data_IF_835991739871
#
_entry.id   IF_835991739871
#
_cell.length_a   1.000
_cell.length_b   1.000
_cell.length_c   1.000
_cell.angle_alpha   90.00
_cell.angle_beta   90.00
_cell.angle_gamma   90.00
#
_symmetry.space_group_name_H-M   'P 1'
#
loop_
_entity.id
_entity.type
_entity.pdbx_description
1 polymer ?
#
# COMPACT_ATOMS: atom_id res chain seq x y z
N UNK A 1 5.94 0.32 29.46
CA UNK A 1 7.49 0.42 28.34
C UNK A 1 6.81 1.66 27.72
N UNK A 2 5.54 1.96 27.52
CA UNK A 2 5.40 3.39 27.24
C UNK A 2 5.64 4.66 28.13
N UNK A 3 5.90 4.11 29.40
CA UNK A 3 6.20 5.62 30.50
C UNK A 3 8.09 5.50 30.51
N UNK A 4 8.57 4.45 30.08
CA UNK A 4 10.35 4.70 29.55
C UNK A 4 10.29 5.73 28.16
N UNK A 5 9.25 4.87 27.41
CA UNK A 5 9.26 6.23 26.00
C UNK A 5 8.76 7.55 25.86
N UNK A 6 7.47 7.76 26.58
CA UNK A 6 6.99 9.28 26.70
C UNK A 6 7.69 10.18 27.55
N UNK A 7 8.40 9.28 28.88
CA UNK A 7 8.89 10.32 29.70
C UNK A 7 10.32 10.67 29.57
N UNK A 8 11.20 10.09 28.17
CA UNK A 8 12.86 10.60 27.82
C UNK A 8 12.62 10.84 26.76
N UNK A 9 11.71 10.87 25.88
CA UNK A 9 11.17 11.89 24.36
C UNK A 9 10.91 13.25 24.69
N UNK A 10 9.91 13.41 25.73
CA UNK A 10 9.66 14.87 26.22
C UNK A 10 11.02 15.22 27.28
N UNK A 11 12.07 14.92 27.67
CA UNK A 11 13.08 15.29 28.55
C UNK A 11 14.28 16.12 27.48
N UNK A 12 14.23 16.01 26.25
CA UNK A 12 15.18 17.09 25.97
C UNK A 12 14.64 17.45 24.45
N UNK A 13 14.47 18.84 24.19
CA UNK A 13 13.82 19.33 23.10
C UNK A 13 14.51 19.35 21.74
N UNK A 14 13.86 17.90 20.90
CA UNK A 14 14.09 17.96 19.62
C UNK A 14 13.83 18.44 18.65
N UNK A 15 13.62 20.24 18.59
CA UNK A 15 12.66 20.90 17.80
C UNK A 15 14.04 21.89 16.90
N UNK A 16 14.79 21.48 17.37
CA UNK A 16 16.03 22.69 16.64
C UNK A 16 16.91 22.47 15.46
N UNK A 17 17.19 20.86 15.29
CA UNK A 17 18.55 20.69 14.13
C UNK A 17 17.63 19.79 13.03
N UNK A 18 16.57 19.61 12.82
CA UNK A 18 16.19 18.89 11.67
C UNK A 18 15.68 19.23 10.39
N UNK A 19 15.51 20.90 10.40
CA UNK A 19 15.57 21.65 9.31
C UNK A 19 16.23 22.29 8.61
N UNK A 20 17.28 21.69 8.27
CA UNK A 20 18.57 22.90 7.43
C UNK A 20 19.06 21.84 6.70
N UNK A 21 18.56 20.72 6.41
CA UNK A 21 19.58 19.06 5.80
C UNK A 21 19.18 19.54 4.22
N UNK A 22 18.61 19.81 3.45
CA UNK A 22 18.36 20.20 2.62
C UNK A 22 18.59 20.85 1.78
N UNK A 23 20.08 21.52 1.68
CA UNK A 23 21.08 22.56 0.98
C UNK A 23 22.11 22.13 0.57
N UNK A 24 22.62 21.52 1.46
CA UNK A 24 24.16 21.24 1.39
C UNK A 24 25.20 19.98 0.81
N UNK A 25 24.13 19.77 -0.23
CA UNK A 25 24.95 18.25 -0.72
C UNK A 25 25.19 18.17 -2.28
N UNK A 26 24.80 19.43 -3.38
CA UNK A 26 25.11 19.81 -4.39
C UNK A 26 26.25 20.19 -5.19
N UNK A 27 27.41 20.64 -4.05
CA UNK A 27 28.30 21.11 -4.59
C UNK A 27 29.46 20.11 -4.64
N UNK A 28 29.74 18.93 -5.17
CA UNK A 28 31.19 18.43 -5.77
C UNK A 28 30.64 17.33 -6.50
N UNK A 29 31.00 17.44 -7.96
CA UNK A 29 31.60 16.79 -8.81
C UNK A 29 31.46 16.32 -10.21
N UNK A 30 32.82 17.02 -10.56
CA UNK A 30 32.91 17.43 -12.38
C UNK A 30 34.21 16.70 -12.70
N UNK A 31 34.49 16.38 -13.59
CA UNK A 31 34.82 16.14 -14.94
C UNK A 31 36.20 14.94 -15.10
N UNK A 32 35.78 14.10 -15.94
CA UNK A 32 36.49 13.07 -16.57
C UNK A 32 35.57 11.96 -17.09
N UNK A 33 35.51 11.16 -18.11
CA UNK A 33 36.76 11.30 -19.29
C UNK A 33 35.75 11.00 -20.65
N UNK A 34 35.94 11.22 -22.13
CA UNK A 34 35.21 11.05 -23.21
C UNK A 34 35.76 9.45 -23.92
N UNK A 35 34.65 9.12 -23.98
CA UNK A 35 34.52 7.79 -25.23
C UNK A 35 33.95 7.56 -25.89
N UNK A 36 33.80 7.83 -26.93
CA UNK A 36 33.03 7.15 -27.98
C UNK A 36 32.82 6.15 -28.10
N UNK A 37 31.19 5.35 -28.27
CA UNK A 37 31.26 4.09 -28.22
C UNK A 37 29.85 3.78 -28.24
N UNK A 38 28.80 3.80 -29.28
CA UNK A 38 27.36 3.08 -29.55
C UNK A 38 26.55 3.22 -28.54
N UNK A 39 25.75 4.49 -28.31
CA UNK A 39 24.36 4.20 -27.63
C UNK A 39 23.24 3.31 -27.68
N UNK A 40 23.45 2.30 -26.77
CA UNK A 40 22.07 1.48 -26.43
C UNK A 40 20.99 2.55 -25.93
N UNK A 41 20.11 2.25 -26.11
CA UNK A 41 18.75 3.30 -25.16
C UNK A 41 19.14 3.62 -23.78
N UNK A 42 19.98 4.73 -23.22
CA UNK A 42 19.63 5.08 -22.02
C UNK A 42 18.38 5.07 -21.06
N UNK A 43 18.17 4.03 -20.15
CA UNK A 43 16.80 4.10 -19.32
C UNK A 43 16.29 4.68 -18.20
N UNK A 44 17.74 5.64 -17.94
CA UNK A 44 17.51 6.32 -16.77
C UNK A 44 18.64 7.44 -16.97
N UNK A 45 17.89 8.44 -16.20
CA UNK A 45 18.03 10.17 -16.31
C UNK A 45 18.69 10.41 -15.62
N UNK A 46 19.75 11.05 -15.82
CA UNK A 46 20.40 11.58 -14.08
C UNK A 46 19.94 12.97 -13.74
N UNK A 47 20.17 13.26 -12.86
CA UNK A 47 19.74 14.34 -11.94
C UNK A 47 20.17 15.82 -12.97
N UNK A 48 21.34 15.94 -13.20
CA UNK A 48 22.15 16.64 -14.42
C UNK A 48 21.30 17.01 -15.35
N UNK A 49 21.03 15.87 -15.99
CA UNK A 49 20.29 15.83 -17.39
C UNK A 49 18.72 16.30 -16.85
N UNK A 50 17.88 15.59 -16.07
CA UNK A 50 16.53 16.38 -15.59
C UNK A 50 16.37 17.90 -15.59
N UNK A 51 17.47 18.17 -14.87
CA UNK A 51 17.44 19.28 -14.32
C UNK A 51 18.04 20.83 -15.44
N UNK A 52 18.79 19.93 -16.29
CA UNK A 52 18.97 20.40 -17.65
C UNK A 52 17.95 20.74 -18.86
N UNK A 53 17.02 19.76 -18.82
CA UNK A 53 15.63 19.54 -19.69
C UNK A 53 14.62 20.67 -18.99
N UNK A 54 14.62 20.73 -17.38
CA UNK A 54 13.80 21.73 -17.06
C UNK A 54 13.88 23.48 -17.42
N UNK A 55 15.42 23.40 -17.49
CA UNK A 55 16.10 24.84 -17.66
C UNK A 55 15.49 25.02 -18.94
N UNK A 56 16.14 24.08 -19.85
CA UNK A 56 15.33 24.34 -21.59
C UNK A 56 14.30 24.62 -21.54
N UNK A 57 13.14 23.65 -20.79
CA UNK A 57 12.43 24.28 -21.24
C UNK A 57 10.90 25.42 -20.96
N UNK A 58 12.23 25.51 -19.32
CA UNK A 58 11.78 27.26 -19.05
C UNK A 58 12.36 28.54 -20.42
N UNK A 59 13.40 28.00 -20.17
CA UNK A 59 14.50 29.12 -21.28
C UNK A 59 13.23 29.49 -22.75
N UNK A 60 13.20 28.38 -23.39
CA UNK A 60 11.83 28.06 -24.62
C UNK A 60 10.73 28.17 -24.51
N UNK A 61 10.35 28.12 -23.31
CA UNK A 61 8.93 29.08 -22.94
C UNK A 61 7.80 27.65 -23.57
N UNK A 62 8.67 26.05 -23.54
CA UNK A 62 8.01 24.88 -24.47
C UNK A 62 8.36 24.23 -23.25
N UNK A 63 7.22 23.21 -22.87
CA UNK A 63 7.43 22.47 -21.82
C UNK A 63 7.45 20.87 -22.26
N UNK A 64 7.21 20.86 -23.66
CA UNK A 64 7.60 19.56 -24.39
C UNK A 64 8.68 18.75 -24.50
N UNK A 65 9.74 19.22 -24.03
CA UNK A 65 10.98 18.31 -23.53
C UNK A 65 10.84 17.75 -22.11
N UNK A 66 10.44 18.69 -21.04
CA UNK A 66 9.79 17.82 -19.91
C UNK A 66 8.96 16.62 -19.79
N UNK A 67 8.36 16.98 -20.79
CA UNK A 67 6.54 16.53 -21.09
C UNK A 67 6.89 15.05 -21.68
N UNK A 68 8.11 15.29 -22.55
CA UNK A 68 8.44 13.77 -23.14
C UNK A 68 9.47 13.16 -22.38
N UNK A 69 10.32 13.47 -21.44
CA UNK A 69 11.03 12.88 -20.74
C UNK A 69 10.64 12.37 -19.35
N UNK A 70 9.41 12.96 -18.81
CA UNK A 70 8.61 12.29 -17.88
C UNK A 70 7.63 10.83 -19.14
N UNK A 71 7.33 11.28 -19.57
CA UNK A 71 6.78 10.23 -20.91
C UNK A 71 7.45 9.07 -20.86
N UNK A 72 8.78 9.00 -21.55
CA UNK A 72 9.98 8.46 -21.46
C UNK A 72 10.25 7.43 -19.89
N UNK A 73 10.13 8.60 -19.12
CA UNK A 73 10.55 7.58 -17.39
C UNK A 73 9.42 6.82 -17.00
N UNK A 74 7.91 7.16 -17.74
CA UNK A 74 6.61 6.26 -17.41
C UNK A 74 6.85 5.40 -17.57
N UNK A 75 6.86 4.02 -16.78
CA UNK A 75 6.00 2.94 -17.67
C UNK A 75 4.53 2.61 -17.62
N UNK A 76 4.34 1.57 -18.68
CA UNK A 76 3.17 1.00 -18.97
C UNK A 76 3.11 -0.78 -17.92
N UNK A 77 2.55 -1.25 -17.53
CA UNK A 77 2.40 -2.55 -17.05
C UNK A 77 1.76 -3.64 -18.58
N UNK A 78 2.44 -4.36 -18.97
CA UNK A 78 1.50 -4.97 -20.13
C UNK A 78 1.47 -6.47 -19.63
N UNK A 79 0.35 -7.17 -19.67
CA UNK A 79 0.37 -8.66 -20.03
C UNK A 79 0.10 -9.40 -21.02
N UNK A 80 0.60 -10.43 -21.21
CA UNK A 80 -0.11 -11.15 -22.52
C UNK A 80 -0.91 -12.36 -22.10
N UNK A 81 -2.38 -12.26 -22.70
CA UNK A 81 -3.84 -13.82 -22.39
C UNK A 81 -3.75 -14.57 -23.69
N UNK A 82 -4.17 -15.97 -23.45
CA UNK A 82 -4.79 -16.22 -24.68
C UNK A 82 -5.76 -16.02 -25.27
N UNK A 83 -6.79 -15.85 -24.15
CA UNK A 83 -8.23 -15.79 -24.72
C UNK A 83 -8.69 -14.16 -23.48
N UNK A 84 -9.31 -13.41 -23.90
CA UNK A 84 -9.77 -12.48 -23.14
C UNK A 84 -11.20 -13.06 -22.35
N UNK A 85 -12.15 -14.07 -22.52
CA UNK A 85 -12.88 -14.24 -21.70
C UNK A 85 -12.16 -14.74 -20.65
N UNK A 86 -11.70 -16.08 -20.87
CA UNK A 86 -10.72 -16.75 -19.86
C UNK A 86 -9.99 -15.78 -18.73
N UNK A 87 -9.11 -14.74 -19.21
CA UNK A 87 -8.78 -13.98 -18.43
C UNK A 87 -9.71 -13.16 -17.45
N UNK A 88 -10.84 -12.51 -18.58
CA UNK A 88 -11.59 -11.80 -17.42
C UNK A 88 -12.69 -12.87 -16.08
N UNK A 89 -12.80 -14.06 -17.01
CA UNK A 89 -13.26 -15.05 -15.43
C UNK A 89 -12.17 -15.31 -14.31
N UNK A 90 -11.16 -15.38 -14.63
CA UNK A 90 -9.90 -15.87 -13.57
C UNK A 90 -9.64 -14.05 -12.98
N UNK A 91 -9.87 -13.25 -13.51
CA UNK A 91 -9.87 -12.17 -13.15
C UNK A 91 -11.39 -11.68 -11.84
N UNK A 92 -12.31 -12.43 -12.41
CA UNK A 92 -13.48 -12.47 -11.81
C UNK A 92 -13.01 -12.73 -10.23
N UNK A 93 -12.24 -14.26 -10.43
CA UNK A 93 -12.07 -14.82 -9.29
C UNK A 93 -10.57 -14.56 -8.83
N UNK A 94 -10.47 -13.20 -8.32
CA UNK A 94 -10.02 -12.46 -7.86
C UNK A 94 -8.47 -12.98 -8.24
N UNK A 95 -7.81 -13.80 -9.64
CA UNK A 95 -6.77 -13.77 -9.60
C UNK A 95 -5.72 -12.21 -10.41
N UNK A 96 -4.48 -12.38 -9.88
CA UNK A 96 -3.56 -11.26 -10.38
C UNK A 96 -3.00 -11.92 -11.86
N UNK A 97 -3.33 -11.02 -13.36
CA UNK A 97 -2.64 -10.95 -14.35
C UNK A 97 -1.22 -10.66 -13.66
N UNK A 98 -0.23 -11.46 -13.87
CA UNK A 98 1.36 -11.43 -14.27
C UNK A 98 1.98 -10.22 -15.05
N UNK A 99 2.20 -8.77 -15.19
CA UNK A 99 2.71 -8.06 -15.84
C UNK A 99 4.13 -7.72 -16.07
N UNK A 100 4.04 -7.21 -17.28
CA UNK A 100 6.06 -6.91 -17.06
C UNK A 100 6.31 -5.48 -17.42
N UNK A 101 7.03 -4.69 -17.07
CA UNK A 101 6.82 -3.22 -17.13
C UNK A 101 7.86 -3.02 -18.56
N UNK A 102 7.06 -2.27 -19.01
CA UNK A 102 7.34 -1.80 -20.36
C UNK A 102 7.57 -0.08 -20.19
N UNK A 103 9.03 0.51 -20.92
CA UNK A 103 8.27 1.57 -21.30
C UNK A 103 7.53 2.56 -21.61
N UNK A 104 7.02 3.72 -21.80
CA UNK A 104 5.68 3.74 -22.38
C UNK A 104 6.41 4.24 -23.71
N UNK A 105 7.00 5.29 -24.47
CA UNK A 105 7.67 5.38 -25.16
C UNK A 105 7.83 4.25 -26.47
N UNK A 106 7.99 3.09 -26.32
CA UNK A 106 8.68 1.79 -26.38
C UNK A 106 6.69 1.58 -27.07
N UNK A 107 5.93 0.76 -25.58
CA UNK A 107 4.65 0.25 -26.24
C UNK A 107 4.36 1.26 -26.82
N UNK A 108 4.09 2.64 -26.88
CA UNK A 108 3.52 3.21 -27.60
C UNK A 108 4.17 3.25 -28.64
N UNK A 109 5.07 3.01 -29.08
CA UNK A 109 5.70 3.12 -30.50
C UNK A 109 5.41 1.48 -31.46
N UNK A 110 5.04 0.26 -30.67
CA UNK A 110 4.32 -0.61 -30.98
C UNK A 110 3.26 -1.03 -31.45
N UNK A 111 2.27 -0.78 -29.86
CA UNK A 111 1.06 -0.56 -30.25
C UNK A 111 0.44 0.44 -31.49
N UNK A 112 0.98 1.40 -31.34
CA UNK A 112 0.53 2.86 -31.97
C UNK A 112 0.66 2.16 -33.49
N UNK A 113 1.41 1.78 -34.08
CA UNK A 113 1.58 0.99 -35.20
C UNK A 113 0.69 -0.03 -35.54
N UNK A 114 0.09 -0.99 -34.79
CA UNK A 114 -0.54 -2.03 -34.60
C UNK A 114 -1.97 -1.64 -34.57
N UNK A 115 -2.39 -0.44 -34.01
CA UNK A 115 -3.56 0.36 -34.26
C UNK A 115 -4.03 0.79 -34.91
N UNK A 116 -2.78 1.81 -35.92
CA UNK A 116 -2.79 2.35 -37.00
C UNK A 116 -2.96 1.37 -38.35
N UNK A 117 -2.28 0.38 -38.42
CA UNK A 117 -2.68 -0.43 -39.81
C UNK A 117 -3.57 -1.72 -39.20
N UNK A 118 -4.36 -1.37 -38.31
CA UNK A 118 -5.91 -1.76 -38.18
C UNK A 118 -7.05 -1.11 -38.40
N UNK A 119 -7.95 -2.19 -39.10
CA UNK A 119 -9.18 -1.04 -39.45
C UNK A 119 -9.81 -0.38 -38.13
N UNK A 120 -10.01 0.81 -38.59
CA UNK A 120 -10.38 1.80 -37.44
C UNK A 120 -11.61 1.17 -36.54
N UNK A 121 -11.88 0.71 -35.71
CA UNK A 121 -13.32 0.51 -34.75
C UNK A 121 -13.11 -1.20 -34.89
N UNK A 122 -12.38 -2.30 -35.21
CA UNK A 122 -12.47 -3.19 -34.79
C UNK A 122 -11.26 -3.65 -33.66
N UNK A 123 -12.17 -4.54 -32.49
CA UNK A 123 -11.14 -5.16 -31.55
C UNK A 123 -9.66 -5.82 -31.93
N UNK A 124 -8.65 -5.06 -32.05
CA UNK A 124 -7.24 -5.43 -32.23
C UNK A 124 -6.81 -6.39 -31.50
N UNK A 125 -7.59 -6.69 -30.46
CA UNK A 125 -7.32 -7.24 -29.13
C UNK A 125 -6.04 -7.01 -28.13
N UNK A 126 -6.27 -5.37 -28.08
CA UNK A 126 -5.40 -4.84 -27.40
C UNK A 126 -6.82 -4.49 -26.00
N UNK A 127 -6.38 -4.43 -24.41
CA UNK A 127 -7.19 -4.28 -23.79
C UNK A 127 -6.83 -3.38 -22.47
N UNK A 128 -7.47 -1.98 -21.96
CA UNK A 128 -6.72 -1.23 -21.03
C UNK A 128 -7.83 -2.49 -19.64
N UNK A 129 -6.59 -3.13 -18.84
CA UNK A 129 -7.06 -3.35 -17.61
C UNK A 129 -7.86 -1.94 -16.49
N UNK A 130 -9.04 -2.05 -16.70
CA UNK A 130 -10.30 -0.77 -15.91
C UNK A 130 -10.67 -1.56 -14.82
N UNK A 131 -10.43 -0.70 -13.27
CA UNK A 131 -10.88 -1.30 -12.32
C UNK A 131 -12.93 -1.21 -12.85
N UNK A 132 -13.56 -2.47 -12.60
CA UNK A 132 -14.92 -1.95 -12.43
C UNK A 132 -15.66 -2.04 -11.10
N UNK A 133 -16.69 -1.51 -10.72
CA UNK A 133 -17.62 -0.97 -9.81
C UNK A 133 -17.91 -2.89 -9.21
N UNK A 134 -17.93 -2.40 -8.08
CA UNK A 134 -19.07 -3.75 -7.30
C UNK A 134 -19.00 -5.32 -7.67
N UNK A 135 -18.75 -5.91 -8.70
CA UNK A 135 -18.93 -7.27 -8.84
C UNK A 135 -17.89 -7.85 -9.91
N UNK A 136 -17.03 -7.34 -10.48
CA UNK A 136 -15.27 -8.09 -11.24
C UNK A 136 -14.70 -6.86 -10.54
N UNK A 137 -13.77 -7.03 -9.87
CA UNK A 137 -12.80 -6.04 -9.50
C UNK A 137 -11.56 -5.24 -11.23
N UNK A 138 -12.22 -6.20 -12.14
CA UNK A 138 -11.25 -5.28 -13.14
C UNK A 138 -11.93 -5.94 -14.40
N UNK A 139 -12.23 -4.95 -15.33
CA UNK A 139 -12.59 -5.47 -16.65
C UNK A 139 -11.45 -5.44 -17.84
N UNK A 140 -11.55 -6.15 -19.02
CA UNK A 140 -10.93 -5.66 -20.29
C UNK A 140 -11.49 -4.29 -21.14
N UNK A 141 -11.67 -3.42 -21.64
CA UNK A 141 -11.85 -2.58 -21.78
C UNK A 141 -11.25 -2.53 -23.38
N UNK A 142 -11.54 -2.67 -24.84
CA UNK A 142 -10.91 -2.27 -25.87
C UNK A 142 -10.16 -1.28 -25.93
N UNK A 143 -9.23 -0.60 -26.42
CA UNK A 143 -8.29 0.11 -27.11
C UNK A 143 -8.52 0.39 -28.49
N UNK A 144 -9.16 1.30 -28.93
CA UNK A 144 -9.34 1.71 -30.43
C UNK A 144 -8.49 2.77 -30.56
N UNK A 145 -7.81 3.18 -29.90
CA UNK A 145 -7.05 4.56 -31.12
C UNK A 145 -5.25 4.79 -29.82
N UNK A 146 -4.49 5.02 -30.45
CA UNK A 146 -2.93 5.72 -29.89
C UNK A 146 -3.25 6.13 -28.30
N UNK A 147 -3.93 7.65 -28.90
CA UNK A 147 -4.30 8.60 -27.62
C UNK A 147 -5.22 8.17 -26.61
N UNK A 148 -5.65 6.52 -26.09
CA UNK A 148 -6.28 6.08 -25.49
C UNK A 148 -4.33 5.63 -24.66
N UNK A 149 -3.70 5.47 -25.03
CA UNK A 149 -2.75 4.94 -24.44
C UNK A 149 -1.97 5.73 -23.51
N UNK A 150 -2.17 5.71 -22.32
CA UNK A 150 -1.64 6.73 -21.02
C UNK A 150 -0.76 5.61 -20.21
N UNK A 151 0.30 7.11 -19.56
CA UNK A 151 1.47 6.22 -19.08
C UNK A 151 0.48 5.16 -17.88
N UNK A 152 1.75 4.64 -17.20
CA UNK A 152 0.91 4.47 -15.56
C UNK A 152 -0.11 3.18 -15.70
N UNK A 153 -0.60 3.35 -17.04
CA UNK A 153 -1.56 2.10 -16.70
C UNK A 153 -0.98 0.52 -17.28
N UNK A 154 -2.25 -0.36 -16.64
CA UNK A 154 -2.05 -1.11 -17.09
C UNK A 154 -2.89 -2.04 -18.34
N UNK A 155 -2.00 -2.81 -19.26
CA UNK A 155 -2.44 -3.16 -20.63
C UNK A 155 -2.44 -4.84 -21.10
N UNK A 156 -3.71 -5.38 -21.87
CA UNK A 156 -3.51 -6.55 -21.88
C UNK A 156 -3.61 -7.39 -23.73
N UNK A 157 -2.70 -8.01 -24.31
CA UNK A 157 -2.68 -8.23 -25.34
C UNK A 157 -2.72 -9.57 -25.16
N UNK A 158 -3.72 -9.59 -26.30
CA UNK A 158 -3.89 -11.33 -26.73
C UNK A 158 -2.20 -12.15 -27.49
N UNK A 159 -2.27 -13.12 -27.03
CA UNK A 159 -1.40 -13.97 -27.70
C UNK A 159 -0.68 -13.97 -29.07
N UNK A 160 -1.93 -13.33 -29.92
CA UNK A 160 -1.52 -13.68 -31.65
C UNK A 160 -1.07 -12.04 -31.73
N UNK A 161 -0.96 -11.28 -30.70
CA UNK A 161 0.04 -9.77 -31.27
C UNK A 161 1.69 -9.91 -30.42
N UNK A 162 1.18 -10.23 -29.05
CA UNK A 162 2.24 -10.48 -28.00
C UNK A 162 2.64 -11.52 -27.75
N UNK A 163 4.23 -11.86 -27.24
CA UNK A 163 4.35 -13.44 -26.67
C UNK A 163 5.29 -12.71 -25.27
N UNK A 164 5.31 -13.79 -24.35
CA UNK A 164 6.50 -13.85 -23.42
C UNK A 164 7.17 -14.85 -23.57
N UNK A 165 8.57 -14.93 -23.53
CA UNK A 165 9.70 -16.32 -23.08
C UNK A 165 10.75 -15.73 -22.01
N UNK A 166 11.05 -16.82 -21.06
CA UNK A 166 11.82 -16.39 -20.23
C UNK A 166 13.55 -15.93 -20.63
N UNK A 167 13.62 -16.29 -22.08
CA UNK A 167 14.94 -15.71 -22.59
C UNK A 167 14.79 -14.46 -23.37
N UNK A 168 13.57 -14.59 -23.65
CA UNK A 168 13.45 -13.02 -24.28
C UNK A 168 12.95 -11.94 -24.07
N UNK A 169 12.33 -12.31 -23.11
CA UNK A 169 10.93 -11.37 -22.30
C UNK A 169 10.04 -10.90 -23.03
N UNK A 170 9.24 -10.13 -22.76
CA UNK A 170 8.13 -9.96 -23.77
C UNK A 170 8.58 -9.25 -25.45
N UNK A 171 7.71 -10.34 -26.58
CA UNK A 171 7.97 -9.50 -27.47
C UNK A 171 6.55 -9.31 -28.33
N UNK A 172 6.82 -8.47 -29.32
CA UNK A 172 5.27 -7.57 -29.84
C UNK A 172 5.31 -8.60 -31.70
N UNK A 173 5.45 -9.46 -31.48
CA UNK A 173 5.57 -10.69 -32.65
C UNK A 173 5.06 -11.75 -32.40
N UNK A 174 4.29 -11.61 -31.54
CA UNK A 174 2.91 -12.62 -31.57
C UNK A 174 3.46 -14.29 -31.03
N UNK A 175 4.48 -14.43 -31.10
CA UNK A 175 5.56 -15.63 -31.23
C UNK A 175 6.09 -15.51 -29.45
N UNK A 176 5.02 -16.33 -28.52
CA UNK A 176 5.49 -16.85 -27.51
C UNK A 176 4.23 -17.04 -26.42
N UNK A 177 4.52 -17.14 -24.93
CA UNK A 177 3.41 -17.64 -24.13
C UNK A 177 2.28 -16.70 -23.45
N UNK A 178 1.19 -16.85 -23.02
CA UNK A 178 0.96 -15.79 -21.85
C UNK A 178 1.68 -15.54 -20.90
N UNK A 179 1.49 -14.41 -20.23
CA UNK A 179 2.61 -14.05 -18.90
C UNK A 179 1.98 -15.12 -18.01
N UNK A 180 0.76 -15.36 -17.95
CA UNK A 180 0.02 -16.12 -16.84
C UNK A 180 -0.64 -15.10 -15.92
N UNK A 181 -0.61 -15.62 -14.95
CA UNK A 181 -1.01 -15.19 -13.29
C UNK A 181 -0.44 -15.29 -12.23
N UNK A 182 -0.17 -14.19 -11.32
CA UNK A 182 0.71 -14.36 -10.36
C UNK A 182 -0.01 -15.84 -9.44
N UNK A 183 1.34 -16.51 -8.59
CA UNK A 183 0.94 -17.53 -7.96
C UNK A 183 0.40 -16.40 -6.64
N UNK A 184 -1.30 -16.14 -6.31
CA UNK A 184 -1.18 -15.70 -4.95
C UNK A 184 -2.08 -16.25 -3.69
N UNK A 185 -0.68 -16.34 -2.43
CA UNK A 185 -0.95 -16.96 -1.36
C UNK A 185 -2.46 -17.39 -1.08
N UNK A 186 -2.32 -18.67 -0.56
CA UNK A 186 -3.94 -18.79 -0.32
C UNK A 186 -4.73 -18.13 0.80
N UNK A 187 -3.42 -17.53 1.55
CA UNK A 187 -3.94 -16.53 2.41
C UNK A 187 -4.38 -14.97 1.90
N UNK A 188 -3.66 -14.64 1.05
CA UNK A 188 -4.04 -13.29 0.28
C UNK A 188 -5.66 -13.40 -0.50
N UNK A 189 -5.38 -14.56 -1.24
CA UNK A 189 -6.94 -15.08 -1.62
C UNK A 189 -8.41 -14.74 -0.45
N UNK A 190 -7.67 -15.44 0.96
CA UNK A 190 -9.01 -15.75 1.80
C UNK A 190 -9.10 -14.46 2.34
N UNK A 191 -8.15 -13.59 2.49
CA UNK A 191 -8.57 -12.16 3.54
C UNK A 191 -9.02 -11.53 2.13
N UNK A 192 -8.81 -11.07 0.83
CA UNK A 192 -9.64 -10.27 -0.01
C UNK A 192 -11.09 -10.94 0.03
N UNK A 193 -11.44 -12.38 -0.21
CA UNK A 193 -12.80 -12.95 -0.46
C UNK A 193 -13.63 -12.57 0.70
N UNK A 194 -12.93 -12.57 2.22
CA UNK A 194 -13.82 -12.59 3.11
C UNK A 194 -13.95 -13.96 4.06
N UNK A 195 -13.16 -14.84 3.09
CA UNK A 195 -13.22 -16.36 3.13
C UNK A 195 -12.58 -16.84 4.13
N UNK A 196 -13.02 -17.66 5.24
CA UNK A 196 -12.23 -17.46 6.50
C UNK A 196 -13.38 -17.83 7.90
N UNK A 197 -12.90 -17.72 9.36
CA UNK A 197 -13.92 -18.28 10.08
C UNK A 197 -14.45 -16.39 10.48
N UNK A 198 -15.85 -16.62 11.21
CA UNK A 198 -16.40 -15.77 11.77
C UNK A 198 -14.93 -15.23 12.41
N UNK A 199 -14.92 -13.73 12.43
CA UNK A 199 -14.02 -13.29 13.85
C UNK A 199 -14.65 -11.40 14.16
N UNK A 200 -14.73 -10.93 15.55
CA UNK A 200 -14.98 -9.84 15.91
C UNK A 200 -13.11 -9.28 15.44
N UNK A 201 -13.52 -7.65 15.73
CA UNK A 201 -12.67 -6.76 14.81
C UNK A 201 -11.95 -6.89 16.18
N UNK A 202 -11.85 -7.36 17.77
CA UNK A 202 -10.95 -7.34 18.68
C UNK A 202 -10.17 -8.56 18.35
N UNK A 203 -10.69 -9.85 18.49
CA UNK A 203 -10.61 -10.86 17.68
C UNK A 203 -9.15 -10.79 16.71
N UNK A 204 -9.70 -9.89 15.78
CA UNK A 204 -8.63 -9.93 14.78
C UNK A 204 -7.63 -8.95 14.35
N UNK A 205 -7.54 -8.05 15.49
CA UNK A 205 -6.70 -7.43 16.18
C UNK A 205 -5.77 -7.63 16.88
N UNK A 206 -6.22 -8.45 17.79
CA UNK A 206 -5.55 -9.12 19.27
C UNK A 206 -4.47 -10.14 18.16
N UNK A 207 -5.11 -11.00 17.21
CA UNK A 207 -4.36 -12.20 16.48
C UNK A 207 -3.22 -11.61 15.74
N UNK A 208 -3.61 -10.39 14.92
CA UNK A 208 -2.81 -10.17 14.14
C UNK A 208 -1.58 -8.98 15.00
N UNK A 209 -1.67 -8.42 16.53
CA UNK A 209 -0.63 -8.44 16.98
C UNK A 209 0.06 -9.00 17.90
N UNK A 210 -0.70 -10.47 18.06
CA UNK A 210 0.39 -11.55 18.36
C UNK A 210 1.51 -11.75 17.46
N UNK A 211 0.82 -12.05 16.19
CA UNK A 211 2.16 -12.35 15.13
C UNK A 211 2.59 -11.37 14.66
N UNK A 212 2.79 -9.85 15.32
CA UNK A 212 3.84 -8.87 14.78
C UNK A 212 4.51 -8.85 15.60
N UNK A 213 4.63 -9.81 17.13
CA UNK A 213 5.45 -9.61 17.67
C UNK A 213 7.33 -10.62 17.07
N UNK A 214 6.95 -11.56 16.50
CA UNK A 214 7.71 -12.53 15.85
C UNK A 214 7.74 -12.11 14.66
N UNK A 215 7.59 -11.23 13.45
CA UNK A 215 7.35 -10.52 12.48
C UNK A 215 8.75 -9.31 13.43
N UNK A 216 8.39 -8.65 14.33
CA UNK A 216 9.01 -7.45 14.48
C UNK A 216 10.66 -7.97 15.20
N UNK A 217 10.78 -9.30 15.76
CA UNK A 217 12.12 -9.64 16.02
C UNK A 217 13.06 -10.09 14.97
N UNK A 218 12.41 -10.66 13.60
CA UNK A 218 13.19 -10.43 12.58
C UNK A 218 13.53 -8.95 11.98
N UNK A 219 12.47 -8.25 12.05
CA UNK A 219 12.64 -6.68 11.56
C UNK A 219 13.79 -6.11 12.52
N UNK A 220 14.28 -6.83 13.18
CA UNK A 220 14.64 -5.56 14.26
C UNK A 220 16.14 -5.49 14.04
N UNK A 221 17.21 -6.34 13.51
CA UNK A 221 18.40 -5.99 12.77
C UNK A 221 18.38 -5.37 11.62
N UNK A 222 17.35 -5.51 10.81
CA UNK A 222 17.22 -4.35 9.41
C UNK A 222 17.03 -2.89 10.02
N UNK A 223 15.88 -2.56 11.17
CA UNK A 223 15.67 -1.27 11.49
C UNK A 223 17.04 -0.73 11.96
N UNK A 224 17.78 -1.79 13.20
CA UNK A 224 18.92 -1.02 13.60
C UNK A 224 20.44 -0.81 12.59
N UNK A 225 20.21 -1.70 11.72
CA UNK A 225 21.07 -1.22 10.45
C UNK A 225 20.57 -0.01 9.77
N UNK A 226 19.69 -0.32 9.34
CA UNK A 226 18.84 1.67 8.78
C UNK A 226 19.31 2.62 9.48
N UNK A 227 19.43 2.66 10.88
CA UNK A 227 19.17 3.57 11.93
C UNK A 227 20.42 3.94 11.93
N UNK A 228 21.59 2.97 12.42
CA UNK A 228 23.04 3.27 12.02
C UNK A 228 23.50 3.84 11.03
N UNK A 229 22.95 3.88 9.80
CA UNK A 229 23.05 4.07 8.48
C UNK A 229 22.88 5.83 8.19
N UNK A 230 21.42 6.22 8.17
CA UNK A 230 20.37 7.16 7.74
C UNK A 230 20.48 7.87 9.30
N UNK A 231 20.71 8.01 10.56
CA UNK A 231 21.12 8.42 11.57
C UNK A 231 22.19 8.64 12.82
N UNK A 232 23.14 7.69 11.83
CA UNK A 232 24.59 7.85 12.60
C UNK A 232 25.03 9.19 12.85
N UNK A 233 25.05 10.42 12.58
CA UNK A 233 25.45 11.44 13.11
C UNK A 233 24.16 11.99 14.72
N UNK A 234 23.19 11.77 14.23
CA UNK A 234 22.14 12.12 15.48
C UNK A 234 22.44 11.40 16.50
N UNK A 235 22.97 9.97 16.53
CA UNK A 235 22.92 9.23 17.32
C UNK A 235 24.77 8.77 18.44
N UNK A 236 25.39 9.32 17.61
CA UNK A 236 26.86 9.26 17.80
C UNK A 236 27.45 9.39 19.28
N UNK A 237 26.77 10.47 19.77
CA UNK A 237 27.38 10.60 21.58
C UNK A 237 26.29 10.06 22.48
N UNK A 238 24.75 9.49 21.62
CA UNK A 238 23.97 8.75 22.64
C UNK A 238 23.33 7.57 21.89
N UNK A 239 24.01 5.75 22.39
CA UNK A 239 23.85 5.09 22.39
C UNK A 239 22.23 4.82 22.20
N UNK A 240 22.16 4.73 23.81
CA UNK A 240 20.94 5.03 24.45
C UNK A 240 20.01 5.62 24.12
N UNK A 241 19.83 6.05 23.89
CA UNK A 241 19.09 6.54 22.79
C UNK A 241 18.65 6.16 21.18
N UNK A 242 19.38 5.41 20.49
CA UNK A 242 19.35 4.69 19.04
C UNK A 242 18.86 3.46 19.69
N UNK A 243 19.11 2.83 20.53
CA UNK A 243 18.49 1.02 20.96
C UNK A 243 16.86 1.13 21.30
N UNK A 244 16.63 2.89 22.01
CA UNK A 244 15.69 3.20 22.56
C UNK A 244 14.54 3.53 21.21
N UNK A 245 15.11 4.79 19.85
CA UNK A 245 14.62 4.96 19.00
C UNK A 245 14.15 3.53 17.95
N UNK A 246 15.14 2.70 17.80
CA UNK A 246 14.93 1.26 17.32
C UNK A 246 13.77 0.50 18.02
N UNK A 247 13.27 1.06 19.07
CA UNK A 247 12.33 -0.29 19.83
C UNK A 247 11.09 0.70 19.40
N UNK A 248 11.53 1.97 19.45
CA UNK A 248 9.90 2.81 18.87
C UNK A 248 9.80 2.97 17.71
N UNK A 249 10.55 2.63 16.52
CA UNK A 249 10.28 2.14 15.42
C UNK A 249 9.54 1.02 15.09
N UNK A 250 10.10 -0.29 15.92
CA UNK A 250 9.49 -1.41 16.05
C UNK A 250 7.79 -1.63 16.78
N UNK A 251 7.96 -1.21 17.48
CA UNK A 251 6.46 -0.68 18.48
C UNK A 251 5.60 -0.09 17.03
N UNK A 252 5.79 1.00 16.71
CA UNK A 252 5.03 2.01 16.15
C UNK A 252 4.51 0.50 14.67
N UNK A 253 5.64 0.36 14.12
CA UNK A 253 5.17 -0.78 13.12
C UNK A 253 4.15 -2.00 13.99
N UNK A 254 3.99 -2.62 14.71
CA UNK A 254 3.47 -3.28 15.86
C UNK A 254 2.35 -2.85 16.07
N UNK A 255 2.20 -1.45 16.06
CA UNK A 255 0.66 -0.61 16.65
C UNK A 255 0.24 -0.31 15.46
N UNK A 256 1.07 -0.01 14.13
CA UNK A 256 0.50 0.15 12.99
C UNK A 256 -0.40 -1.27 12.71
N UNK A 257 0.25 -2.28 12.68
CA UNK A 257 -0.68 -3.84 12.45
C UNK A 257 -1.73 -3.83 13.42
N UNK A 258 -1.60 -3.79 14.56
CA UNK A 258 -2.47 -4.03 15.57
C UNK A 258 -3.87 -2.97 14.84
N UNK A 259 -3.50 -1.64 14.72
CA UNK A 259 -4.49 -0.83 14.32
C UNK A 259 -4.88 -0.14 12.92
N UNK A 260 -4.56 -1.12 11.74
CA UNK A 260 -4.58 -1.02 10.48
C UNK A 260 -5.75 -0.84 10.17
N UNK A 261 -6.72 -1.95 11.15
CA UNK A 261 -8.24 -1.82 10.53
C UNK A 261 -8.87 -1.19 11.23
N UNK A 262 -8.83 0.30 11.52
CA UNK A 262 -9.90 0.61 12.57
C UNK A 262 -10.42 1.60 11.59
N UNK A 263 -10.54 1.52 10.48
CA UNK A 263 -11.46 1.70 9.49
C UNK A 263 -12.89 0.86 9.47
N UNK A 264 -12.92 -0.02 9.79
CA UNK A 264 -13.37 -1.39 9.85
C UNK A 264 -14.80 -0.69 11.11
N UNK A 265 -14.14 0.09 12.00
CA UNK A 265 -15.15 0.69 13.20
C UNK A 265 -15.68 1.49 12.68
N UNK A 266 -16.12 1.94 11.45
CA UNK A 266 -16.88 2.99 10.43
C UNK A 266 -18.29 1.93 10.42
N UNK A 267 -19.33 2.74 11.42
CA UNK A 267 -20.55 2.26 11.03
C UNK A 267 -21.08 1.91 9.81
N UNK A 268 -20.90 2.81 8.87
CA UNK A 268 -21.27 2.29 7.70
C UNK A 268 -20.84 0.95 7.01
N UNK A 269 -19.50 0.67 7.59
CA UNK A 269 -18.70 -0.69 7.26
C UNK A 269 -19.65 -2.15 7.71
N UNK A 270 -19.71 -1.58 9.18
CA UNK A 270 -20.25 -2.39 9.73
C UNK A 270 -21.93 -2.53 9.45
N UNK A 271 -22.55 -1.91 9.31
CA UNK A 271 -24.07 -2.34 8.67
C UNK A 271 -23.87 -2.69 7.42
N UNK A 272 -23.28 -2.82 6.64
CA UNK A 272 -22.74 -3.82 5.77
C UNK A 272 -22.57 -5.08 5.85
N UNK A 273 -21.47 -5.26 6.67
CA UNK A 273 -21.17 -6.35 7.21
C UNK A 273 -22.02 -7.33 8.23
N UNK A 274 -22.41 -6.58 9.04
CA UNK A 274 -23.72 -7.21 10.16
C UNK A 274 -25.18 -7.83 8.88
N UNK A 275 -25.41 -7.17 7.97
CA UNK A 275 -26.37 -7.30 7.38
C UNK A 275 -25.91 -8.57 6.45
N UNK A 276 -24.82 -8.70 5.26
CA UNK A 276 -23.84 -9.86 4.81
C UNK A 276 -24.00 -11.08 5.80
N UNK A 277 -23.54 -10.95 7.30
CA UNK A 277 -23.72 -11.63 8.20
C UNK A 277 -25.22 -12.67 8.41
N UNK A 278 -26.24 -11.75 8.72
CA UNK A 278 -27.27 -12.16 8.75
C UNK A 278 -27.85 -13.15 7.32
N UNK A 279 -27.59 -12.65 6.55
CA UNK A 279 -27.80 -13.36 5.21
C UNK A 279 -27.02 -14.75 5.00
N UNK A 280 -25.84 -14.67 5.29
CA UNK A 280 -25.23 -16.37 5.58
C UNK A 280 -25.54 -17.18 6.53
N UNK A 281 -25.75 -16.79 7.63
CA UNK A 281 -25.94 -17.24 8.53
C UNK A 281 -28.13 -17.52 9.03
N UNK A 282 -28.86 -16.88 7.79
CA UNK A 282 -29.69 -17.58 7.46
C UNK A 282 -30.67 -17.59 8.99
N UNK A 283 -30.01 -16.58 9.72
CA UNK A 283 -30.87 -16.39 11.18
C UNK A 283 -30.92 -15.01 11.88
N UNK A 284 -31.73 -14.39 12.71
CA UNK A 284 -31.46 -13.56 13.36
C UNK A 284 -30.31 -13.42 14.32
N UNK A 285 -29.26 -12.66 14.11
CA UNK A 285 -28.16 -12.90 15.11
C UNK A 285 -28.54 -11.49 15.50
N UNK A 286 -28.13 -12.39 17.05
CA UNK A 286 -28.27 -11.03 18.06
C UNK A 286 -27.28 -10.47 18.73
N UNK A 287 -26.90 -9.52 18.02
CA UNK A 287 -25.22 -8.52 17.78
C UNK A 287 -24.65 -8.67 19.08
N UNK A 288 -25.56 -8.44 20.31
CA UNK A 288 -25.13 -8.77 21.38
C UNK A 288 -24.49 -9.70 22.16
N UNK A 289 -24.96 -11.17 21.49
CA UNK A 289 -24.09 -12.07 22.20
C UNK A 289 -22.85 -12.79 21.49
N UNK A 290 -22.56 -11.96 19.99
CA UNK A 290 -21.90 -12.59 18.84
C UNK A 290 -20.73 -11.80 19.05
N UNK A 291 -20.24 -10.64 19.86
CA UNK A 291 -19.40 -9.18 19.90
C UNK A 291 -20.54 -8.30 18.74
N UNK A 292 -20.09 -6.86 19.00
CA UNK A 292 -20.47 -5.86 19.09
C UNK A 292 -20.30 -5.71 17.34
N UNK A 293 -18.76 -5.95 17.19
CA UNK A 293 -17.76 -5.54 16.03
C UNK A 293 -17.40 -6.36 15.07
N UNK A 294 -18.04 -6.50 13.65
CA UNK A 294 -17.46 -7.67 13.31
C UNK A 294 -16.09 -7.29 12.33
N UNK A 295 -15.36 -8.18 12.37
CA UNK A 295 -13.93 -7.85 11.06
C UNK A 295 -14.18 -8.46 9.38
N UNK A 296 -14.90 -10.02 10.32
CA UNK A 296 -14.78 -10.81 9.40
C UNK A 296 -16.39 -11.52 9.53
N UNK A 297 -17.11 -11.48 7.77
CA UNK A 297 -17.90 -12.90 8.17
C UNK A 297 -17.73 -14.46 8.03
N UNK A 298 -18.88 -14.91 8.77
CA UNK A 298 -18.53 -16.36 8.63
C UNK A 298 -18.48 -17.01 7.17
N UNK A 299 -18.44 -18.49 7.08
CA UNK A 299 -17.65 -18.61 5.45
C UNK A 299 -19.06 -18.70 4.94
N UNK A 300 -18.83 -18.43 3.65
CA UNK A 300 -20.22 -18.56 2.72
C UNK A 300 -20.59 -19.63 2.08
N UNK A 301 -21.61 -20.21 2.26
CA UNK A 301 -22.03 -21.86 2.50
C UNK A 301 -22.62 -22.13 0.76
N UNK A 302 -22.56 -20.89 -0.04
CA UNK A 302 -22.83 -21.08 -1.02
C UNK A 302 -23.15 -19.68 -2.26
N UNK A 303 -22.43 -20.01 -3.82
CA UNK A 303 -22.72 -18.99 -4.84
C UNK A 303 -23.71 -18.12 -4.88
N UNK A 304 -24.61 -18.74 -4.58
CA UNK A 304 -26.50 -17.95 -4.39
C UNK A 304 -26.26 -16.88 -3.11
N UNK A 305 -25.76 -16.87 -2.07
CA UNK A 305 -25.72 -16.27 -1.29
C UNK A 305 -24.79 -15.55 -1.32
N UNK A 306 -22.99 -15.91 -2.09
CA UNK A 306 -22.46 -14.87 -2.44
C UNK A 306 -22.81 -13.53 -3.53
N UNK A 307 -23.75 -14.02 -4.21
CA UNK A 307 -24.63 -13.11 -5.21
C UNK A 307 -25.65 -11.62 -4.75
N UNK A 308 -25.74 -12.38 -3.41
CA UNK A 308 -26.72 -11.19 -2.48
C UNK A 308 -25.93 -10.71 -2.12
N UNK A 309 -24.76 -11.02 -1.20
CA UNK A 309 -24.05 -9.93 -0.55
C UNK A 309 -23.51 -8.80 -0.96
N UNK A 310 -23.52 -7.71 0.15
CA UNK A 310 -22.97 -6.18 -0.39
C UNK A 310 -21.63 -6.17 -0.76
N UNK A 311 -20.89 -5.16 -1.49
CA UNK A 311 -19.42 -5.00 -1.28
C UNK A 311 -19.08 -4.32 0.26
N UNK A 312 -18.35 -4.26 1.62
CA UNK A 312 -18.08 -3.27 2.42
C UNK A 312 -17.16 -1.91 1.67
N UNK A 313 -17.44 -0.83 2.31
CA UNK A 313 -16.91 0.55 1.59
C UNK A 313 -15.58 0.06 2.12
N UNK A 314 -14.01 0.75 1.47
CA UNK A 314 -12.92 1.10 1.53
C UNK A 314 -12.75 1.16 3.18
N UNK A 315 -11.79 0.44 3.75
CA UNK A 315 -11.22 0.92 5.01
C UNK A 315 -10.25 1.21 5.43
N UNK A 316 -9.24 0.38 4.81
CA UNK A 316 -7.61 0.53 5.01
C UNK A 316 -7.46 2.83 4.84
N UNK A 317 -7.76 3.25 3.98
CA UNK A 317 -7.66 4.63 3.80
C UNK A 317 -8.14 5.10 5.23
N UNK A 318 -8.78 4.67 5.96
CA UNK A 318 -9.08 5.72 7.71
C UNK A 318 -7.97 4.84 8.83
N UNK A 319 -7.20 4.58 8.61
CA UNK A 319 -5.72 4.02 9.10
C UNK A 319 -4.58 5.00 9.13
N UNK A 320 -4.64 5.76 7.72
CA UNK A 320 -3.46 7.09 7.65
C UNK A 320 -3.62 7.94 8.73
N UNK A 321 -4.84 8.59 8.69
CA UNK A 321 -5.18 9.87 9.68
C UNK A 321 -4.79 9.38 10.60
N UNK A 322 -5.60 9.02 11.51
CA UNK A 322 -5.67 7.91 12.75
C UNK A 322 -4.55 7.59 13.43
N UNK A 323 -3.71 6.75 12.43
CA UNK A 323 -2.14 6.66 13.11
C UNK A 323 -1.31 6.97 13.26
N UNK A 324 -1.17 8.26 12.29
CA UNK A 324 -0.63 9.20 11.86
C UNK A 324 -1.15 10.42 13.17
N UNK A 325 -1.99 10.93 13.53
CA UNK A 325 -2.49 11.40 15.05
C UNK A 325 -1.95 10.46 15.70
N UNK A 326 -2.27 9.25 16.42
CA UNK A 326 -2.43 8.47 17.03
C UNK A 326 -0.50 8.79 17.63
N UNK A 327 0.34 7.79 16.73
CA UNK A 327 1.75 7.42 16.65
C UNK A 327 2.50 9.22 17.06
N UNK A 328 1.98 10.11 16.76
CA UNK A 328 2.55 11.52 16.87
C UNK A 328 2.36 11.88 17.95
N UNK A 329 1.21 12.00 18.49
CA UNK A 329 0.84 12.26 19.96
C UNK A 329 1.31 11.67 21.13
N UNK A 330 1.75 10.37 20.78
CA UNK A 330 2.62 9.49 21.79
C UNK A 330 4.13 9.63 21.65
N UNK A 331 4.36 9.48 20.25
CA UNK A 331 5.85 8.77 19.78
C UNK A 331 6.56 10.62 19.79
N UNK A 332 5.52 11.39 19.53
CA UNK A 332 6.29 12.83 18.54
C UNK A 332 5.94 13.00 17.32
N UNK A 333 6.69 14.25 16.78
CA UNK A 333 6.61 14.61 15.15
C UNK A 333 7.67 14.03 14.21
N UNK A 334 8.01 12.76 14.01
CA UNK A 334 8.50 12.08 12.99
C UNK A 334 8.30 11.66 11.78
N UNK A 335 8.92 12.15 10.95
CA UNK A 335 8.38 11.70 9.50
C UNK A 335 8.60 10.02 9.03
N UNK A 336 9.72 9.41 9.61
CA UNK A 336 9.14 7.19 10.25
C UNK A 336 8.22 6.88 10.35
N UNK A 337 7.35 7.92 11.52
CA UNK A 337 5.71 7.57 11.83
C UNK A 337 4.97 7.84 10.54
N UNK A 338 4.68 9.02 10.01
CA UNK A 338 3.81 8.96 9.10
C UNK A 338 4.09 7.93 7.74
N UNK A 339 5.30 7.48 7.43
CA UNK A 339 5.93 6.58 7.00
C UNK A 339 5.33 5.30 7.11
N UNK A 340 4.88 4.87 8.04
CA UNK A 340 4.22 3.72 8.83
C UNK A 340 2.97 3.66 9.08
N UNK A 341 2.51 5.09 9.07
CA UNK A 341 0.63 5.04 9.19
C UNK A 341 0.26 4.75 7.34
N UNK A 342 1.16 5.49 6.72
CA UNK A 342 0.85 5.22 5.24
C UNK A 342 0.85 3.58 4.61
N UNK A 343 2.08 2.81 5.47
CA UNK A 343 1.82 1.62 4.56
C UNK A 343 1.19 0.86 5.57
N UNK A 344 0.37 0.96 6.49
CA UNK A 344 -0.78 0.40 7.28
C UNK A 344 -1.60 0.76 6.22
N UNK A 345 -2.38 1.74 5.40
CA UNK A 345 -3.56 2.21 4.82
C UNK A 345 -3.34 2.10 3.93
N UNK A 346 -2.28 1.19 3.16
CA UNK A 346 -1.91 0.71 1.60
C UNK A 346 -1.61 -0.92 1.65
N UNK A 347 -2.32 -1.50 2.90
CA UNK A 347 -2.38 -2.66 3.02
C UNK A 347 -2.99 -3.60 2.01
N UNK A 348 -4.31 -2.86 1.64
CA UNK A 348 -5.19 -3.90 0.61
C UNK A 348 -4.49 -3.93 -1.21
N UNK A 349 -3.93 -2.53 -1.10
CA UNK A 349 -3.79 -2.06 -2.72
C UNK A 349 -2.64 -1.11 -2.78
N UNK A 350 -1.45 -1.00 -3.46
CA UNK A 350 -0.71 0.30 -3.75
C UNK A 350 -1.72 1.37 -4.07
N UNK A 351 -2.69 1.32 -5.02
CA UNK A 351 -3.32 2.38 -5.61
C UNK A 351 -4.08 2.93 -4.15
N UNK A 352 -4.02 3.10 -3.43
CA UNK A 352 -4.89 4.55 -2.64
C UNK A 352 -4.53 5.10 -2.97
N UNK A 353 -5.38 6.15 -3.76
CA UNK A 353 -5.72 7.57 -3.97
C UNK A 353 -5.58 8.25 -2.79
N UNK A 354 -4.64 8.78 -1.57
CA UNK A 354 -5.14 9.17 -0.22
C UNK A 354 -6.11 10.03 0.14
N UNK A 355 -7.27 10.05 -0.45
CA UNK A 355 -8.17 10.95 0.11
C UNK A 355 -9.38 10.49 0.57
N UNK A 356 -9.23 10.61 1.86
CA UNK A 356 -10.66 10.14 2.39
C UNK A 356 -11.66 11.15 2.72
N UNK A 357 -12.31 11.08 1.96
CA UNK A 357 -13.71 11.81 2.34
C UNK A 357 -14.31 11.61 3.61
N UNK A 358 -14.49 12.73 4.40
CA UNK A 358 -15.09 12.88 6.02
C UNK A 358 -16.29 11.86 6.23
N UNK A 359 -16.62 10.58 6.12
CA UNK A 359 -17.57 10.30 6.09
C UNK A 359 -16.91 8.78 7.35
N UNK A 360 -16.31 8.92 7.89
CA UNK A 360 -15.89 7.93 9.27
C UNK A 360 -16.91 8.49 10.24
N UNK A 361 -18.17 7.59 10.28
CA UNK A 361 -18.62 7.84 12.01
C UNK A 361 -18.05 6.44 12.68
N UNK A 362 -17.71 6.76 13.51
CA UNK A 362 -17.61 5.71 14.75
C UNK A 362 -18.85 4.88 15.31
N UNK A 363 -18.86 3.60 15.42
CA UNK A 363 -19.82 2.69 15.40
C UNK A 363 -19.83 2.65 17.33
N UNK A 364 -21.14 2.43 17.54
CA UNK A 364 -21.91 2.34 18.97
C UNK A 364 -20.10 1.43 19.54
N UNK A 365 -20.04 2.08 20.65
CA UNK A 365 -19.43 1.06 21.71
C UNK A 365 -17.89 0.53 21.04
N UNK A 366 -17.02 1.12 19.89
CA UNK A 366 -16.42 0.90 19.20
C UNK A 366 -15.08 1.97 19.76
N UNK A 367 -15.56 3.23 20.61
CA UNK A 367 -14.81 3.85 21.55
C UNK A 367 -14.28 2.69 22.66
N UNK A 368 -15.19 2.18 23.48
CA UNK A 368 -14.98 1.25 24.30
C UNK A 368 -14.03 0.06 23.97
N UNK A 369 -14.25 -0.62 22.63
CA UNK A 369 -12.97 -1.60 22.38
C UNK A 369 -12.05 -1.00 22.23
N UNK A 370 -12.06 0.36 21.49
CA UNK A 370 -10.17 0.37 21.17
C UNK A 370 -9.78 0.96 22.75
N UNK A 371 -10.22 1.18 23.65
CA UNK A 371 -9.89 1.69 24.84
C UNK A 371 -9.38 0.19 25.69
N UNK A 372 -10.73 -0.72 25.59
CA UNK A 372 -9.80 -2.06 26.58
C UNK A 372 -9.25 -2.71 25.37
N UNK A 373 -8.95 -2.89 23.97
CA UNK A 373 -7.95 -3.36 23.39
C UNK A 373 -6.25 -2.86 23.91
N UNK A 374 -6.29 -1.91 23.75
CA UNK A 374 -5.00 -1.11 23.90
C UNK A 374 -4.17 -1.72 25.64
N UNK A 375 -5.56 -0.87 26.26
CA UNK A 375 -5.42 -1.24 27.71
C UNK A 375 -5.05 -2.69 27.49
N UNK A 376 -4.87 -4.03 27.31
CA UNK A 376 -4.89 -5.44 27.10
C UNK A 376 -3.55 -5.73 26.60
N UNK A 377 -3.29 -5.16 25.83
CA UNK A 377 -2.25 -5.02 24.88
C UNK A 377 -1.43 -4.17 24.97
N UNK A 378 -0.80 -3.06 25.66
CA UNK A 378 -0.14 -2.53 26.47
C UNK A 378 0.04 -2.67 27.97
N UNK A 379 -0.68 -3.44 28.62
CA UNK A 379 -0.26 -3.90 30.12
C UNK A 379 -0.83 -2.82 31.14
N UNK A 380 -0.01 -3.00 31.61
CA UNK A 380 -0.44 -1.88 33.35
C UNK A 380 0.39 -0.32 33.02
N UNK A 381 -0.46 0.32 32.81
CA UNK A 381 0.01 1.46 32.60
C UNK A 381 0.01 2.82 33.95
N UNK A 382 1.16 3.39 34.71
CA UNK A 382 0.83 4.29 35.00
C UNK A 382 -0.85 5.51 34.35
N UNK A 383 -0.70 6.05 35.65
CA UNK A 383 -2.35 7.42 35.04
C UNK A 383 -1.67 8.34 34.50
N UNK A 384 -0.52 8.43 34.10
CA UNK A 384 0.32 9.82 33.39
C UNK A 384 0.14 9.10 31.53
N UNK A 385 0.31 7.58 32.03
CA UNK A 385 0.71 6.74 30.46
C UNK A 385 -0.57 6.49 29.76
N UNK A 386 -1.50 6.34 31.12
CA UNK A 386 -3.06 6.29 30.77
C UNK A 386 -3.65 7.47 29.57
N UNK A 387 -3.67 8.58 30.71
CA UNK A 387 -3.71 10.07 30.58
C UNK A 387 -3.53 10.19 28.73
N UNK A 388 -2.17 9.81 28.51
CA UNK A 388 -1.63 10.52 27.27
C UNK A 388 -2.00 9.56 26.05
N UNK A 389 -2.59 7.82 26.75
CA UNK A 389 -3.46 7.59 25.47
C UNK A 389 -4.55 7.58 25.68
N UNK A 390 -5.25 7.98 26.13
CA UNK A 390 -6.39 8.54 25.53
C UNK A 390 -6.13 9.98 25.19
N UNK A 391 -5.82 10.77 25.78
CA UNK A 391 -5.39 12.15 24.09
C UNK A 391 -5.09 11.63 23.10
N UNK A 392 -4.17 10.90 23.06
CA UNK A 392 -3.95 10.50 21.62
C UNK A 392 -5.08 9.68 20.65
N UNK A 393 -5.86 8.04 21.63
CA UNK A 393 -7.18 8.26 20.77
C UNK A 393 -7.97 9.23 20.31
N UNK A 394 -8.26 9.93 21.38
CA UNK A 394 -9.71 11.11 21.04
C UNK A 394 -8.75 12.04 19.77
N UNK A 395 -7.52 12.00 19.80
CA UNK A 395 -6.94 12.89 18.39
C UNK A 395 -6.93 12.35 17.11
N UNK A 396 -6.64 10.57 17.34
CA UNK A 396 -6.46 9.94 16.15
C UNK A 396 -8.32 10.03 16.06
N UNK A 397 -9.53 9.74 16.37
CA UNK A 397 -10.61 9.67 16.39
C UNK A 397 -11.31 10.79 15.60
N UNK A 398 -10.63 11.84 16.40
CA UNK A 398 -10.86 13.29 15.36
C UNK A 398 -10.26 13.69 13.84
N UNK A 399 -8.82 12.95 14.25
CA UNK A 399 -8.31 12.98 13.04
C UNK A 399 -8.86 12.52 11.65
N UNK A 400 -9.47 11.42 12.15
CA UNK A 400 -9.92 10.44 10.96
C UNK A 400 -11.57 10.87 10.52
N UNK A 401 -12.23 11.68 11.59
CA UNK A 401 -13.61 12.25 11.00
C UNK A 401 -13.34 13.50 9.78
N UNK A 402 -12.28 13.84 9.72
CA UNK A 402 -12.07 15.34 8.89
C UNK A 402 -11.00 14.86 7.78
N UNK A 403 -11.54 15.32 6.63
CA UNK A 403 -11.03 15.19 5.46
C UNK A 403 -9.63 15.26 5.17
N UNK A 404 -8.41 14.47 4.90
CA UNK A 404 -7.36 14.20 4.60
C UNK A 404 -6.92 13.86 3.30
N UNK A 405 -5.73 14.49 2.79
CA UNK A 405 -5.18 14.04 1.75
C UNK A 405 -3.91 13.15 2.11
N UNK A 406 -4.19 11.98 1.72
CA UNK A 406 -2.47 11.17 2.35
C UNK A 406 -1.41 12.07 1.44
N UNK A 407 -0.45 11.16 1.86
CA UNK A 407 0.75 11.53 1.74
C UNK A 407 1.31 10.59 0.48
N UNK A 408 2.01 11.31 -0.56
CA UNK A 408 2.75 10.01 -1.65
C UNK A 408 3.59 9.64 -0.59
N UNK A 409 3.63 8.30 -1.20
CA UNK A 409 4.77 7.03 -0.81
C UNK A 409 6.21 7.44 -0.94
N UNK A 410 6.75 7.72 0.01
CA UNK A 410 7.94 7.76 -0.25
C UNK A 410 8.97 6.91 -1.57
N UNK A 411 9.92 7.74 -2.24
CA UNK A 411 10.40 7.24 -3.39
C UNK A 411 11.49 6.02 -2.84
N UNK A 412 11.62 5.08 -4.28
CA UNK A 412 12.87 4.32 -3.65
C UNK A 412 14.48 4.72 -3.46
N UNK A 413 14.36 6.20 -3.30
CA UNK A 413 15.37 6.84 -2.87
C UNK A 413 15.57 7.79 -1.61
N UNK A 414 14.03 7.78 -1.28
CA UNK A 414 14.23 8.19 0.19
C UNK A 414 14.36 7.52 1.26
N UNK A 415 15.11 7.51 2.31
CA UNK A 415 15.78 6.97 2.93
C UNK A 415 14.93 6.16 4.02
N UNK A 416 13.65 6.49 3.82
CA UNK A 416 12.11 6.07 4.60
C UNK A 416 11.22 5.06 4.02
N UNK A 417 12.01 5.43 2.73
CA UNK A 417 11.19 4.16 1.99
C UNK A 417 11.81 2.55 2.03
N UNK A 418 12.30 2.48 3.09
CA UNK A 418 12.96 1.00 3.60
C UNK A 418 12.04 0.58 4.73
N UNK A 419 11.81 2.01 5.92
CA UNK A 419 10.60 1.93 6.69
C UNK A 419 9.06 1.55 6.70
N UNK A 420 8.92 2.16 5.68
CA UNK A 420 7.97 2.37 4.24
C UNK A 420 7.35 0.64 4.37
N UNK A 421 8.43 0.07 3.02
CA UNK A 421 7.98 -1.67 3.03
C UNK A 421 7.92 -2.14 4.04
N UNK A 422 9.16 -2.01 5.14
CA UNK A 422 9.36 -3.29 6.09
C UNK A 422 7.46 -3.46 6.99
N UNK A 423 7.26 -1.83 7.13
CA UNK A 423 5.89 -1.32 7.87
C UNK A 423 4.90 -1.52 6.94
N UNK A 424 4.61 -2.03 5.46
CA UNK A 424 3.65 -2.57 5.17
C UNK A 424 3.87 -3.98 4.86
N UNK A 425 4.86 -4.42 5.04
CA UNK A 425 4.60 -6.30 4.60
C UNK A 425 4.49 -6.47 6.22
N UNK A 426 5.04 -6.10 7.39
CA UNK A 426 4.58 -6.78 8.59
C UNK A 426 2.87 -6.77 8.73
N UNK A 427 2.32 -5.39 8.42
CA UNK A 427 0.68 -5.37 8.37
C UNK A 427 -0.12 -6.36 6.83
N UNK A 428 0.64 -6.32 6.30
CA UNK A 428 0.27 -7.51 5.37
C UNK A 428 0.18 -9.07 5.35
N UNK A 429 1.47 -9.04 6.34
CA UNK A 429 1.82 -10.56 6.35
C UNK A 429 1.16 -11.13 7.55
N UNK A 430 0.61 -10.26 9.09
CA UNK A 430 0.54 -10.81 10.31
C UNK A 430 -1.27 -10.63 9.71
N UNK A 431 -1.84 -9.18 9.10
CA UNK A 431 -3.02 -9.68 8.59
C UNK A 431 -3.61 -10.71 7.91
N UNK A 432 -2.62 -11.30 6.79
CA UNK A 432 -2.68 -12.69 5.98
C UNK A 432 -2.28 -13.91 7.23
N UNK A 433 -1.71 -14.13 7.90
CA UNK A 433 -1.53 -15.21 8.79
C UNK A 433 -2.54 -15.60 9.88
N UNK A 434 -3.32 -14.35 10.12
CA UNK A 434 -4.29 -14.22 11.06
C UNK A 434 -5.35 -14.84 10.14
N UNK A 435 -5.59 -14.80 9.24
CA UNK A 435 -6.97 -15.52 8.14
C UNK A 435 -6.23 -16.73 8.35
N UNK A 436 -5.33 -17.52 7.76
CA UNK A 436 -5.04 -18.30 7.11
C UNK A 436 -4.90 -19.14 8.81
N UNK A 437 -3.75 -18.81 9.41
CA UNK A 437 -3.44 -19.63 10.97
C UNK A 437 -1.99 -19.80 10.45
N UNK A 438 -1.43 -19.54 9.35
CA UNK A 438 -0.09 -20.32 8.95
C UNK A 438 0.83 -19.45 9.26
N UNK A 439 2.18 -19.88 9.19
CA UNK A 439 3.13 -18.98 9.18
C UNK A 439 3.73 -18.54 7.93
N UNK A 440 4.12 -17.17 7.37
CA UNK A 440 4.06 -17.34 5.96
C UNK A 440 5.60 -16.55 5.75
N UNK A 441 5.80 -15.58 6.65
CA UNK A 441 6.88 -14.75 6.51
C UNK A 441 8.79 -15.73 6.47
N UNK A 442 7.86 -16.89 7.17
CA UNK A 442 9.33 -17.75 7.24
C UNK A 442 9.02 -18.80 6.39
N UNK A 443 8.38 -18.39 5.16
CA UNK A 443 8.48 -19.66 3.89
C UNK A 443 9.59 -19.24 3.22
#
# INVERSE_FOLDING_TARGET
MIGLMVKRVQRKSWNKNCLKWGEKNMAKRKLGSKSEGKSFPKTSLTPSEAIAAFERAFRSGNPNEVERLLRDMLNVQVAVVDDKKEAEERLAKGEKIKTIPVPYGVFLGKIGKILAEGNRGKDAGIYLLKPMGNRNPYVLSPIFSPEEILPGKTYVLLSNLAGYSDREGLTFSGSGCSTGFEEQPKAERQEKFMEGRFQTWEEHSQGVWERSERVAKIYRPFVQAWTEHVLNEQFKEAPDQKEEFVKSVLWAMRVAALLHDVGKLNQHWQDVVWENERKIRNKSVEQQKVGRLIARTSPIPNDEIRKQLCRPPAHAPFAYPFLKAFLRELLGDYRPLDAIALAAARHHCLEVTGAVKGNFKLSDGADDVLKELLKKVLGELSENEMNALKNALCQALRAVQEETKADEPPSPSDDFYFIYCLANRMVKVCDWEDVSQATIELQ
#
